data_IF_951386189376
#
_entry.id   IF_951386189376
#
_cell.length_a   1.000
_cell.length_b   1.000
_cell.length_c   1.000
_cell.angle_alpha   90.00
_cell.angle_beta   90.00
_cell.angle_gamma   90.00
#
_symmetry.space_group_name_H-M   'P 1'
#
loop_
_entity.id
_entity.type
_entity.pdbx_description
1 polymer ?
#
# COMPACT_ATOMS: atom_id res chain seq x y z
N UNK A 1 9.67 -27.99 -12.02
CA UNK A 1 9.79 -27.48 -10.79
C UNK A 1 9.93 -25.89 -11.23
N UNK A 2 9.35 -24.87 -10.69
CA UNK A 2 9.08 -24.15 -10.58
C UNK A 2 9.75 -22.77 -9.30
N UNK A 3 10.23 -21.81 -9.30
CA UNK A 3 10.36 -21.28 -7.85
C UNK A 3 9.27 -20.61 -7.78
N UNK A 4 8.38 -20.56 -5.80
CA UNK A 4 7.42 -20.11 -5.42
C UNK A 4 7.96 -19.34 -4.39
N UNK A 5 7.60 -18.16 -4.32
CA UNK A 5 8.00 -17.34 -3.39
C UNK A 5 6.52 -16.80 -2.29
N UNK A 6 6.64 -17.49 -1.43
CA UNK A 6 5.17 -17.54 -0.28
C UNK A 6 5.78 -15.97 0.52
N UNK A 7 4.90 -15.22 0.45
CA UNK A 7 4.84 -13.48 0.99
C UNK A 7 3.19 -13.82 1.85
N UNK A 8 3.74 -13.60 3.48
CA UNK A 8 2.78 -13.39 4.18
C UNK A 8 3.75 -12.26 5.06
N UNK A 9 2.05 -11.56 5.99
CA UNK A 9 2.24 -10.60 7.17
C UNK A 9 2.79 -11.40 8.16
N UNK A 10 3.70 -11.06 9.31
CA UNK A 10 3.99 -11.27 10.77
C UNK A 10 2.98 -10.96 11.56
N UNK A 11 3.34 -11.23 12.96
CA UNK A 11 2.28 -10.86 14.04
C UNK A 11 2.91 -9.41 14.25
N UNK A 12 3.77 -9.04 14.51
CA UNK A 12 4.81 -7.68 14.88
C UNK A 12 3.72 -6.14 15.35
N UNK A 13 3.92 -6.00 16.56
CA UNK A 13 2.68 -4.37 16.25
C UNK A 13 3.75 -3.75 16.28
N UNK A 14 3.37 -1.82 16.25
CA UNK A 14 2.12 -1.66 15.50
C UNK A 14 1.50 -1.99 14.61
N UNK A 15 2.94 -2.51 13.71
CA UNK A 15 2.29 -2.51 12.34
C UNK A 15 3.15 -3.97 12.03
N UNK A 16 2.47 -4.75 11.06
CA UNK A 16 3.23 -5.66 10.46
C UNK A 16 3.87 -5.99 9.88
N UNK A 17 4.77 -6.99 8.80
CA UNK A 17 6.02 -6.79 8.51
C UNK A 17 5.95 -7.60 7.10
N UNK A 18 6.21 -7.68 6.21
CA UNK A 18 6.81 -8.82 5.13
C UNK A 18 7.25 -9.47 5.17
N UNK A 19 6.99 -11.49 5.06
CA UNK A 19 7.62 -11.99 5.64
C UNK A 19 7.52 -12.65 3.81
N UNK A 20 8.88 -13.62 3.66
CA UNK A 20 8.76 -14.53 2.63
C UNK A 20 10.17 -15.90 2.91
N UNK A 21 9.44 -16.92 1.92
CA UNK A 21 10.16 -18.04 2.43
C UNK A 21 9.94 -19.03 0.81
N UNK A 22 10.87 -19.46 -0.08
CA UNK A 22 10.85 -20.30 -1.26
C UNK A 22 10.59 -21.81 -1.15
N UNK A 23 9.97 -22.06 -2.09
CA UNK A 23 9.35 -23.01 -2.12
C UNK A 23 10.10 -23.85 -3.90
N UNK A 24 10.39 -24.72 -4.04
CA UNK A 24 10.80 -25.08 -5.44
C UNK A 24 9.57 -26.55 -5.65
N UNK A 25 8.52 -26.08 -6.36
CA UNK A 25 7.41 -27.03 -6.75
C UNK A 25 6.67 -26.94 -8.18
N UNK A 26 5.97 -28.05 -8.15
CA UNK A 26 5.35 -27.38 -9.58
C UNK A 26 3.60 -27.10 -9.41
N UNK A 27 3.36 -27.05 -7.77
CA UNK A 27 1.95 -26.94 -7.48
C UNK A 27 1.81 -26.15 -6.22
N UNK A 28 1.32 -25.11 -6.06
CA UNK A 28 1.01 -24.28 -4.98
C UNK A 28 0.05 -24.87 -4.32
N UNK A 29 0.20 -24.61 -3.15
CA UNK A 29 -0.27 -25.37 -2.00
C UNK A 29 0.06 -24.37 -0.23
N UNK A 30 -0.85 -25.27 0.71
CA UNK A 30 -0.42 -25.04 1.55
C UNK A 30 0.78 -25.39 2.42
N UNK A 31 1.57 -24.60 3.22
CA UNK A 31 2.62 -24.82 4.02
C UNK A 31 3.28 -24.17 5.15
N UNK A 32 3.75 -24.73 6.19
CA UNK A 32 3.54 -24.60 7.46
C UNK A 32 4.91 -23.66 7.47
N UNK A 33 5.09 -22.95 8.54
CA UNK A 33 6.17 -22.16 8.74
C UNK A 33 6.34 -21.83 10.58
N UNK A 34 7.78 -21.62 11.10
CA UNK A 34 7.76 -21.50 12.10
C UNK A 34 7.20 -19.97 12.67
N UNK A 35 5.82 -19.81 13.52
CA UNK A 35 5.44 -18.77 13.76
C UNK A 35 5.77 -17.88 14.70
N UNK A 36 6.78 -18.53 15.82
CA UNK A 36 7.63 -18.28 17.42
C UNK A 36 8.83 -17.00 16.74
N UNK A 37 9.26 -17.34 15.65
CA UNK A 37 10.35 -16.44 14.90
C UNK A 37 9.69 -15.12 14.14
N UNK A 38 8.17 -15.29 14.14
CA UNK A 38 6.95 -14.24 13.63
C UNK A 38 6.17 -13.09 14.59
N UNK A 39 6.12 -14.10 15.64
CA UNK A 39 5.43 -13.33 16.97
C UNK A 39 4.02 -13.82 16.19
N UNK A 40 3.96 -15.10 16.04
CA UNK A 40 2.92 -15.46 15.95
C UNK A 40 1.79 -17.05 16.47
N UNK A 41 3.50 -17.68 16.79
CA UNK A 41 2.96 -19.06 17.92
C UNK A 41 3.85 -18.53 19.26
N UNK A 42 3.77 -19.86 19.80
CA UNK A 42 4.89 -19.77 20.92
C UNK A 42 5.50 -20.53 20.85
N UNK A 43 7.31 -21.18 21.70
CA UNK A 43 7.57 -22.07 20.82
C UNK A 43 7.70 -23.58 20.92
N UNK A 44 6.99 -23.67 22.02
CA UNK A 44 6.42 -25.16 22.32
C UNK A 44 4.84 -25.49 21.06
N UNK A 45 4.99 -24.73 20.91
CA UNK A 45 3.63 -24.78 19.72
C UNK A 45 3.82 -23.84 18.27
N UNK A 46 4.89 -23.67 17.59
CA UNK A 46 5.63 -22.91 16.74
C UNK A 46 4.91 -23.29 15.28
N UNK A 47 4.09 -23.91 15.15
CA UNK A 47 3.47 -24.02 13.63
C UNK A 47 2.52 -23.49 13.38
N UNK A 48 2.56 -21.99 12.67
CA UNK A 48 1.72 -21.75 11.54
C UNK A 48 1.41 -21.94 10.17
N UNK A 49 0.17 -21.70 9.63
CA UNK A 49 0.11 -22.47 7.98
C UNK A 49 -0.27 -20.83 7.22
N UNK A 50 0.69 -21.18 6.29
CA UNK A 50 0.14 -20.19 4.76
C UNK A 50 -0.74 -20.56 4.04
N UNK A 51 -1.95 -20.15 3.69
CA UNK A 51 -2.88 -20.22 3.05
C UNK A 51 -3.23 -19.56 1.78
N UNK A 52 -2.11 -20.11 0.70
CA UNK A 52 -2.32 -19.12 -0.92
C UNK A 52 -3.43 -18.60 -1.05
N UNK A 53 -3.68 -17.41 -1.41
CA UNK A 53 -4.86 -16.52 -1.95
C UNK A 53 -4.69 -15.72 -2.90
N UNK A 54 -3.80 -15.50 -3.34
CA UNK A 54 -3.04 -15.07 -4.78
C UNK A 54 -1.83 -15.21 -5.30
N UNK A 55 -2.06 -15.52 -6.67
CA UNK A 55 -0.54 -15.93 -7.29
C UNK A 55 -0.49 -14.45 -8.27
N UNK A 56 0.97 -14.31 -8.88
CA UNK A 56 1.79 -13.23 -8.70
C UNK A 56 2.88 -13.92 -10.00
N UNK A 57 3.17 -13.64 -11.62
CA UNK A 57 3.59 -14.20 -12.51
C UNK A 57 4.73 -13.12 -12.11
N UNK A 58 5.87 -13.78 -11.83
CA UNK A 58 7.06 -13.40 -12.09
C UNK A 58 7.87 -13.46 -13.50
N UNK A 59 7.82 -12.55 -14.29
CA UNK A 59 8.87 -13.00 -15.18
C UNK A 59 9.88 -11.76 -15.38
N UNK A 60 11.01 -12.58 -15.34
CA UNK A 60 12.06 -11.78 -15.00
C UNK A 60 12.46 -11.41 -16.85
N UNK A 61 11.99 -10.43 -17.64
CA UNK A 61 12.10 -10.12 -19.00
C UNK A 61 13.80 -9.57 -19.36
N UNK A 62 14.27 -9.09 -18.04
CA UNK A 62 15.46 -8.81 -18.06
C UNK A 62 16.56 -9.48 -18.79
N UNK A 63 16.27 -11.02 -18.29
CA UNK A 63 17.53 -12.00 -18.61
C UNK A 63 16.90 -12.88 -20.23
N UNK A 64 15.87 -12.24 -20.69
CA UNK A 64 15.88 -12.71 -21.81
C UNK A 64 16.41 -11.97 -22.78
N UNK A 65 17.18 -12.63 -22.96
CA UNK A 65 17.75 -12.27 -24.11
C UNK A 65 17.02 -12.99 -25.42
N UNK A 66 17.35 -12.14 -26.95
CA UNK A 66 16.74 -11.99 -27.60
C UNK A 66 17.18 -13.80 -28.44
N UNK A 67 17.96 -13.95 -28.29
CA UNK A 67 18.50 -15.53 -28.45
C UNK A 67 18.21 -16.81 -27.64
N UNK A 68 17.59 -16.50 -27.06
CA UNK A 68 16.67 -17.80 -26.18
C UNK A 68 17.15 -19.09 -25.80
N UNK A 69 18.31 -19.10 -25.16
CA UNK A 69 18.73 -19.92 -24.65
C UNK A 69 18.41 -19.73 -22.99
N UNK A 70 17.86 -19.00 -22.56
CA UNK A 70 17.14 -18.74 -20.98
C UNK A 70 16.78 -18.45 -21.02
N UNK A 71 15.16 -18.90 -21.02
CA UNK A 71 13.38 -18.71 -20.63
C UNK A 71 14.20 -18.35 -19.11
N UNK A 72 14.17 -17.04 -18.75
CA UNK A 72 14.19 -16.49 -17.50
C UNK A 72 13.25 -17.50 -16.37
N UNK A 73 13.92 -17.86 -15.32
CA UNK A 73 13.15 -18.30 -14.23
C UNK A 73 11.76 -17.55 -13.86
N UNK A 74 11.15 -18.38 -14.64
CA UNK A 74 9.63 -18.42 -14.26
C UNK A 74 9.51 -18.61 -12.95
N UNK A 75 9.35 -17.49 -11.75
CA UNK A 75 8.66 -17.46 -10.61
C UNK A 75 7.20 -17.12 -10.43
N UNK A 76 6.57 -17.64 -9.18
CA UNK A 76 5.28 -17.06 -8.77
C UNK A 76 5.29 -16.09 -7.12
N UNK A 77 5.21 -15.43 -7.18
CA UNK A 77 4.70 -14.67 -6.09
C UNK A 77 3.78 -15.53 -5.21
N UNK A 78 3.44 -15.79 -4.25
CA UNK A 78 2.08 -16.20 -3.69
C UNK A 78 1.94 -15.50 -2.52
N UNK A 79 1.04 -14.54 -2.48
CA UNK A 79 0.03 -13.90 -1.12
C UNK A 79 -0.46 -15.38 -0.41
N UNK A 80 -0.19 -14.99 0.65
CA UNK A 80 -0.35 -15.60 1.66
C UNK A 80 -1.43 -15.28 2.74
N UNK A 81 -2.30 -15.36 3.34
CA UNK A 81 -3.02 -15.63 4.49
C UNK A 81 -2.63 -16.39 5.89
N UNK A 82 -2.18 -16.18 6.71
CA UNK A 82 -2.05 -16.63 8.48
C UNK A 82 -2.81 -17.59 8.96
N UNK A 83 -3.03 -19.46 9.19
CA UNK A 83 -3.67 -19.60 9.86
C UNK A 83 -2.42 -20.51 11.13
N UNK A 84 -3.44 -20.66 12.12
CA UNK A 84 -2.89 -21.16 13.30
C UNK A 84 -2.98 -23.21 12.80
N UNK A 85 -2.34 -23.27 14.23
CA UNK A 85 -2.10 -25.13 13.56
C UNK A 85 -3.41 -25.65 13.87
N UNK A 86 -4.79 -25.55 13.82
CA UNK A 86 -5.68 -26.00 14.07
C UNK A 86 -6.37 -25.46 12.74
N UNK A 87 -5.61 -24.71 11.39
CA UNK A 87 -6.51 -24.46 10.44
C UNK A 87 -7.29 -23.03 10.55
N UNK A 88 -7.72 -22.43 11.41
CA UNK A 88 -8.14 -21.37 11.80
C UNK A 88 -7.71 -20.08 11.64
N UNK A 89 -8.13 -18.82 11.06
CA UNK A 89 -7.39 -17.43 10.65
C UNK A 89 -6.40 -17.47 11.86
N UNK A 90 -5.02 -17.06 11.59
CA UNK A 90 -4.58 -16.40 13.03
C UNK A 90 -5.22 -15.16 12.75
N UNK A 91 -4.96 -14.70 14.67
CA UNK A 91 -5.35 -13.43 15.12
C UNK A 91 -4.55 -12.27 14.42
N UNK A 92 -3.52 -12.66 14.05
CA UNK A 92 -2.84 -11.45 13.01
C UNK A 92 -3.54 -11.16 11.34
N UNK A 93 -4.24 -12.06 11.12
CA UNK A 93 -4.81 -12.27 9.90
C UNK A 93 -5.79 -11.44 10.02
N UNK A 94 -5.54 -10.03 8.72
CA UNK A 94 -6.34 -9.13 8.71
C UNK A 94 -7.18 -9.05 7.44
N UNK A 95 -6.43 -10.07 6.29
CA UNK A 95 -7.13 -10.10 5.13
C UNK A 95 -8.56 -11.22 5.67
N UNK A 96 -8.62 -12.27 6.15
CA UNK A 96 -9.75 -12.84 6.49
C UNK A 96 -11.05 -11.85 6.81
N UNK A 97 -10.45 -10.97 7.62
CA UNK A 97 -11.92 -10.03 8.35
C UNK A 97 -12.24 -9.20 7.42
N UNK A 98 -11.22 -8.54 6.55
CA UNK A 98 -11.62 -7.54 5.37
C UNK A 98 -12.83 -8.70 4.58
N UNK A 99 -12.10 -9.83 4.14
CA UNK A 99 -12.91 -10.47 3.03
C UNK A 99 -14.08 -10.99 2.98
N UNK A 100 -14.95 -10.87 4.45
CA UNK A 100 -16.05 -11.49 4.73
C UNK A 100 -16.67 -10.14 4.78
N UNK A 101 -16.68 -9.22 4.38
CA UNK A 101 -17.44 -7.90 4.33
C UNK A 101 -17.32 -6.95 2.89
N UNK A 102 -16.21 -7.24 2.11
CA UNK A 102 -15.96 -6.68 0.97
C UNK A 102 -16.47 -7.65 0.09
N UNK A 103 -16.86 -6.96 -1.49
CA UNK A 103 -17.62 -7.47 -2.72
C UNK A 103 -16.54 -6.89 -3.54
N UNK A 104 -16.69 -6.70 -4.92
CA UNK A 104 -16.09 -6.97 -6.01
C UNK A 104 -17.01 -5.60 -6.39
N UNK A 105 -17.92 -5.08 -6.09
CA UNK A 105 -18.78 -4.22 -6.43
C UNK A 105 -18.28 -2.76 -5.87
N UNK A 106 -16.95 -3.30 -5.10
CA UNK A 106 -16.08 -1.79 -4.21
C UNK A 106 -14.79 -2.01 -5.25
N UNK A 107 -14.38 -0.87 -5.22
CA UNK A 107 -13.20 -0.25 -6.38
C UNK A 107 -12.13 0.44 -5.28
N UNK A 108 -11.04 -0.15 -5.00
CA UNK A 108 -9.97 0.64 -4.30
C UNK A 108 -9.13 1.22 -5.29
N UNK A 109 -8.42 2.49 -4.81
CA UNK A 109 -7.48 2.93 -6.02
C UNK A 109 -6.06 3.80 -4.21
N UNK A 110 -4.70 2.98 -4.02
CA UNK A 110 -4.37 3.49 -3.43
C UNK A 110 -2.84 4.04 -4.03
N UNK A 111 -2.50 5.58 -3.53
CA UNK A 111 -1.76 6.56 -3.46
C UNK A 111 -0.76 6.10 -2.35
N UNK A 112 0.03 5.32 -2.79
CA UNK A 112 0.99 4.77 -1.56
C UNK A 112 2.66 5.62 -1.53
N UNK A 113 2.66 6.82 -1.16
CA UNK A 113 4.08 7.36 -0.98
C UNK A 113 4.69 6.64 0.40
N UNK A 114 5.93 6.71 -0.30
CA UNK A 114 7.49 6.23 0.54
C UNK A 114 8.65 7.08 0.41
N UNK A 115 9.41 6.52 1.31
CA UNK A 115 10.65 7.06 1.36
C UNK A 115 11.86 6.34 0.98
N UNK A 116 12.96 6.68 -0.09
CA UNK A 116 13.99 5.38 -0.44
C UNK A 116 14.76 6.16 0.57
N UNK A 117 15.69 5.01 1.31
CA UNK A 117 16.59 5.50 2.20
C UNK A 117 18.46 4.39 2.44
N UNK A 118 19.07 5.29 2.52
CA UNK A 118 20.63 4.83 1.89
C UNK A 118 21.40 5.26 3.53
N UNK A 119 22.37 4.66 3.74
CA UNK A 119 22.98 5.22 5.03
C UNK A 119 22.56 5.22 6.00
N UNK A 120 21.12 5.40 6.42
CA UNK A 120 20.49 6.01 7.67
C UNK A 120 19.58 7.36 7.49
N UNK A 121 19.66 7.92 5.51
CA UNK A 121 19.47 9.14 5.40
C UNK A 121 18.47 8.85 4.31
N UNK A 122 17.60 9.61 3.82
CA UNK A 122 17.10 9.96 2.56
C UNK A 122 18.00 9.72 1.46
N UNK A 123 17.81 8.93 0.39
CA UNK A 123 18.59 9.24 -1.01
C UNK A 123 18.53 10.41 -1.63
N UNK A 124 20.00 10.43 -1.53
CA UNK A 124 20.19 11.97 -1.95
C UNK A 124 20.37 12.58 -1.40
N UNK A 125 20.02 12.74 -0.31
CA UNK A 125 19.95 13.42 1.08
C UNK A 125 21.66 14.03 0.87
N UNK A 126 22.30 15.12 1.35
CA UNK A 126 23.60 15.09 1.48
C UNK A 126 24.26 14.55 3.07
N UNK A 127 25.78 14.76 3.23
CA UNK A 127 25.85 14.05 4.44
C UNK A 127 25.48 15.00 5.62
N UNK A 128 25.63 16.24 5.32
CA UNK A 128 26.14 17.19 6.17
C UNK A 128 24.64 18.35 5.60
N UNK A 129 23.76 18.49 6.53
CA UNK A 129 22.42 19.63 6.48
C UNK A 129 21.54 19.04 5.83
N UNK A 130 21.11 19.59 4.85
CA UNK A 130 19.27 19.42 4.03
C UNK A 130 19.37 19.67 2.52
N UNK A 131 18.88 19.37 2.02
CA UNK A 131 18.90 19.64 0.65
C UNK A 131 17.96 21.09 0.69
N UNK A 132 17.90 21.32 -0.79
CA UNK A 132 16.79 22.27 -0.96
C UNK A 132 15.33 22.26 -0.15
N UNK A 133 14.69 23.13 0.19
CA UNK A 133 13.25 22.84 0.43
C UNK A 133 12.30 22.56 -0.64
N UNK A 134 11.51 20.77 0.27
CA UNK A 134 10.43 20.53 -0.69
C UNK A 134 9.69 21.35 -1.24
N UNK A 135 9.09 20.90 -2.76
CA UNK A 135 8.10 21.29 -3.21
C UNK A 135 8.89 21.00 -4.64
N UNK A 136 10.46 21.69 -5.24
CA UNK A 136 10.96 21.93 -6.27
C UNK A 136 11.01 20.47 -7.04
N UNK A 137 11.07 19.16 -6.06
CA UNK A 137 11.35 17.55 -6.54
C UNK A 137 9.92 17.02 -7.22
N UNK A 138 9.09 17.57 -6.87
CA UNK A 138 7.19 17.00 -7.15
C UNK A 138 7.49 16.64 -8.54
N UNK A 139 7.07 15.51 -9.52
CA UNK A 139 7.76 14.91 -10.65
C UNK A 139 8.87 15.44 -11.19
N UNK A 140 10.10 15.85 -10.91
CA UNK A 140 10.99 15.84 -10.94
C UNK A 140 11.51 15.40 -11.77
N UNK A 141 12.30 16.20 -13.00
CA UNK A 141 13.32 15.57 -14.11
C UNK A 141 15.08 16.35 -14.38
N UNK A 142 15.84 15.37 -14.29
CA UNK A 142 16.92 15.58 -14.33
C UNK A 142 18.20 15.21 -12.77
N UNK A 143 19.25 15.01 -12.97
CA UNK A 143 19.90 14.83 -12.03
C UNK A 143 19.95 15.82 -10.90
N UNK A 144 19.75 15.83 -9.60
CA UNK A 144 19.64 16.71 -8.66
C UNK A 144 18.38 17.00 -8.24
N UNK A 145 17.56 16.72 -8.96
CA UNK A 145 15.68 17.14 -8.62
C UNK A 145 14.95 15.59 -8.76
N UNK A 146 15.94 14.54 -8.86
CA UNK A 146 14.90 13.33 -8.41
C UNK A 146 16.12 12.32 -8.32
N UNK A 147 16.17 11.32 -7.37
CA UNK A 147 17.01 9.86 -7.49
C UNK A 147 16.09 9.11 -6.82
N UNK A 148 16.41 7.52 -7.64
CA UNK A 148 16.14 6.40 -7.49
C UNK A 148 14.99 5.77 -8.62
N UNK A 149 15.13 6.60 -9.69
CA UNK A 149 13.92 6.23 -10.78
C UNK A 149 14.42 5.09 -11.12
N UNK A 150 15.58 4.61 -11.49
CA UNK A 150 15.85 2.77 -11.46
C UNK A 150 15.05 2.14 -11.03
N UNK A 151 14.59 2.27 -9.60
CA UNK A 151 14.43 1.51 -8.68
C UNK A 151 12.90 1.45 -9.09
N UNK A 152 12.29 2.97 -9.11
CA UNK A 152 10.65 3.02 -9.75
C UNK A 152 10.53 1.82 -11.03
N UNK A 153 11.28 2.69 -11.96
CA UNK A 153 10.84 2.28 -13.48
C UNK A 153 11.07 0.60 -13.59
N UNK A 154 11.94 -0.31 -12.48
CA UNK A 154 12.00 -1.55 -12.39
C UNK A 154 10.94 -2.13 -11.92
N UNK A 155 10.53 -1.65 -10.54
CA UNK A 155 9.03 -1.69 -9.91
C UNK A 155 7.60 -1.89 -10.52
N UNK A 156 7.76 -0.67 -11.28
CA UNK A 156 6.53 -0.29 -12.55
C UNK A 156 6.33 -1.76 -13.47
N UNK A 157 7.28 -2.04 -13.92
CA UNK A 157 7.70 -2.96 -14.61
C UNK A 157 7.26 -4.18 -14.01
N UNK A 158 7.69 -4.33 -12.83
CA UNK A 158 7.46 -5.86 -12.06
C UNK A 158 6.35 -5.55 -11.64
N UNK A 159 5.09 -4.59 -11.43
CA UNK A 159 4.11 -4.87 -11.10
C UNK A 159 3.70 -5.36 -12.03
N UNK A 160 3.62 -4.37 -13.44
CA UNK A 160 2.94 -4.93 -14.94
C UNK A 160 2.99 -6.34 -15.32
N UNK A 161 4.05 -6.74 -15.15
CA UNK A 161 4.43 -8.47 -15.13
C UNK A 161 3.65 -9.26 -14.51
N UNK A 162 3.57 -9.09 -13.13
CA UNK A 162 2.61 -9.45 -11.85
C UNK A 162 1.30 -9.03 -12.13
N UNK A 163 0.55 -8.54 -13.38
CA UNK A 163 -0.80 -8.30 -12.99
C UNK A 163 -1.23 -7.78 -12.04
N UNK A 164 -0.85 -6.78 -11.63
CA UNK A 164 -1.37 -6.07 -10.83
C UNK A 164 -1.50 -4.32 -10.75
N UNK A 165 -2.14 -4.49 -10.80
CA UNK A 165 -3.00 -2.99 -11.41
C UNK A 165 -2.43 -1.64 -11.17
N UNK A 166 -1.17 -1.21 -11.54
CA UNK A 166 -0.20 -0.23 -10.75
C UNK A 166 -1.01 0.66 -11.98
N UNK A 167 -1.09 1.85 -11.78
CA UNK A 167 -2.17 3.00 -12.76
C UNK A 167 -1.28 4.43 -12.29
N UNK A 168 0.26 4.33 -12.07
CA UNK A 168 0.83 5.77 -11.82
C UNK A 168 2.46 5.95 -10.87
N UNK A 169 3.14 6.47 -11.16
CA UNK A 169 4.25 6.64 -10.34
C UNK A 169 4.88 8.09 -10.56
N UNK A 170 5.02 8.55 -9.36
CA UNK A 170 5.69 10.08 -9.72
C UNK A 170 6.54 10.16 -8.43
N UNK A 171 7.64 11.14 -8.71
CA UNK A 171 8.51 11.98 -7.36
C UNK A 171 7.48 12.87 -6.77
N UNK A 172 7.79 12.56 -5.33
CA UNK A 172 7.03 13.16 -4.72
C UNK A 172 7.94 14.75 -3.90
N UNK A 173 7.43 15.52 -3.23
CA UNK A 173 7.78 16.80 -3.04
C UNK A 173 9.01 17.29 -1.77
N UNK A 174 9.67 15.87 -1.91
CA UNK A 174 10.86 15.58 -1.16
C UNK A 174 11.95 14.76 -1.83
N UNK A 175 12.56 15.27 -1.76
CA UNK A 175 14.32 14.58 -2.26
C UNK A 175 14.42 13.12 -1.95
N UNK A 176 13.88 11.79 -2.20
CA UNK A 176 14.07 10.66 -2.41
C UNK A 176 12.65 10.20 -1.65
N UNK A 177 11.38 11.16 -1.93
CA UNK A 177 10.44 10.26 -1.59
C UNK A 177 9.37 10.31 -3.10
N UNK A 178 8.78 8.99 -2.91
CA UNK A 178 8.31 8.70 -3.89
C UNK A 178 6.84 8.14 -3.99
N UNK A 179 6.10 8.33 -4.68
CA UNK A 179 4.59 7.05 -4.48
C UNK A 179 4.47 6.70 -5.72
N UNK A 180 3.70 5.68 -5.45
CA UNK A 180 3.06 4.30 -6.75
C UNK A 180 1.56 4.16 -6.34
N UNK A 181 0.80 4.21 -7.06
CA UNK A 181 -0.82 3.51 -7.10
C UNK A 181 -1.14 2.64 -7.66
N UNK A 182 -2.41 2.03 -7.04
CA UNK A 182 -2.61 0.52 -7.15
C UNK A 182 -4.02 0.72 -7.25
N UNK A 183 -4.46 0.08 -8.57
CA UNK A 183 -6.19 0.26 -8.47
C UNK A 183 -6.87 -1.27 -8.43
N UNK A 184 -7.44 -1.50 -7.69
CA UNK A 184 -7.97 -2.98 -7.49
C UNK A 184 -9.58 -3.26 -7.38
N UNK A 185 -10.14 -4.02 -7.11
CA UNK A 185 -11.13 -4.65 -6.65
C UNK A 185 -11.76 -5.31 -5.83
N UNK A 186 -12.43 -5.18 -4.68
CA UNK A 186 -12.67 -5.64 -3.37
C UNK A 186 -11.81 -6.08 -2.80
N UNK A 187 -10.95 -7.47 -2.59
CA UNK A 187 -10.43 -7.64 -1.72
C UNK A 187 -9.11 -8.26 -2.15
N UNK A 188 -9.06 -8.54 -3.43
CA UNK A 188 -7.84 -8.08 -4.56
C UNK A 188 -6.98 -7.25 -4.35
N UNK A 189 -7.39 -5.81 -4.05
CA UNK A 189 -6.90 -4.26 -4.04
C UNK A 189 -5.52 -4.17 -2.68
N UNK A 190 -6.33 -4.88 -2.31
CA UNK A 190 -5.71 -5.03 -0.35
C UNK A 190 -4.42 -6.21 -0.81
N UNK A 191 -4.63 -7.24 -1.59
CA UNK A 191 -3.24 -8.17 -1.97
C UNK A 191 -2.44 -7.75 -2.81
N UNK A 192 -3.26 -7.19 -4.04
CA UNK A 192 -2.40 -6.17 -4.98
C UNK A 192 -0.97 -5.12 -4.22
N UNK A 193 -1.88 -4.03 -3.30
CA UNK A 193 -0.74 -3.07 -2.83
C UNK A 193 0.40 -3.77 -1.97
N UNK A 194 -0.66 -4.92 -1.01
CA UNK A 194 0.93 -5.79 -0.23
C UNK A 194 2.17 -6.30 -1.26
N UNK A 195 1.54 -7.23 -2.21
CA UNK A 195 2.23 -7.76 -3.26
C UNK A 195 3.46 -6.23 -4.08
N UNK A 196 2.34 -5.18 -4.20
CA UNK A 196 3.51 -4.28 -5.05
C UNK A 196 4.70 -3.87 -4.07
N UNK A 197 4.04 -3.18 -2.92
CA UNK A 197 4.77 -3.31 -1.57
C UNK A 197 6.18 -4.66 -1.15
N UNK A 198 5.63 -5.17 -1.47
CA UNK A 198 6.72 -6.89 -0.98
C UNK A 198 7.69 -6.06 -2.17
N UNK A 199 7.33 -6.53 -3.82
CA UNK A 199 8.11 -6.14 -5.13
C UNK A 199 9.04 -5.04 -4.64
N UNK A 200 8.97 -3.94 -4.70
CA UNK A 200 9.56 -2.68 -4.54
C UNK A 200 10.27 -3.13 -3.15
N UNK A 201 10.34 -3.42 -1.55
CA UNK A 201 11.47 -3.56 -1.14
C UNK A 201 12.40 -4.61 -1.63
N UNK A 202 11.81 -5.95 -2.42
CA UNK A 202 12.87 -6.63 -3.04
C UNK A 202 13.75 -6.02 -4.04
N UNK A 203 13.49 -5.45 -4.57
CA UNK A 203 13.91 -4.58 -5.97
C UNK A 203 14.90 -3.63 -5.11
N UNK A 204 14.43 -2.96 -3.67
CA UNK A 204 15.57 -1.81 -3.01
C UNK A 204 16.16 -2.49 -2.77
N UNK A 205 16.42 -3.76 -2.62
CA UNK A 205 17.40 -4.62 -1.57
C UNK A 205 18.67 -4.68 -2.69
N UNK A 206 18.59 -5.36 -3.75
CA UNK A 206 19.66 -5.05 -4.82
C UNK A 206 20.35 -3.85 -4.97
N UNK A 207 19.86 -2.28 -4.56
CA UNK A 207 20.30 -1.25 -4.90
C UNK A 207 20.77 -1.28 -2.89
N UNK A 208 20.78 -1.39 -2.15
CA UNK A 208 21.44 -1.42 -0.70
C UNK A 208 20.10 -0.35 -0.63
N UNK A 209 19.37 0.15 -0.78
CA UNK A 209 18.40 0.69 -0.44
C UNK A 209 17.25 -0.11 0.49
N UNK A 210 16.67 1.07 1.74
CA UNK A 210 15.41 0.98 2.55
C UNK A 210 14.29 1.32 2.00
N UNK A 211 13.35 0.88 1.86
CA UNK A 211 11.74 1.42 1.70
C UNK A 211 11.61 1.98 3.30
N UNK A 212 11.22 3.16 3.12
CA UNK A 212 10.56 3.61 5.08
C UNK A 212 8.96 4.16 4.45
N UNK A 213 8.08 3.19 5.23
CA UNK A 213 6.91 3.78 5.17
C UNK A 213 6.26 4.63 6.73
N UNK A 214 6.86 5.11 6.75
CA UNK A 214 6.46 5.86 8.24
C UNK A 214 5.96 7.25 8.00
N UNK A 215 4.83 7.28 9.06
CA UNK A 215 3.97 8.60 8.12
C UNK A 215 4.90 9.65 8.49
N UNK A 216 5.76 9.71 9.09
CA UNK A 216 6.31 11.27 8.89
C UNK A 216 8.07 11.14 9.08
N UNK A 217 8.60 10.48 8.29
CA UNK A 217 10.25 9.57 7.86
C UNK A 217 11.13 11.12 8.32
N UNK A 218 10.80 12.32 8.10
CA UNK A 218 12.05 13.37 8.19
C UNK A 218 11.14 14.38 9.11
N UNK A 219 11.61 14.72 10.21
CA UNK A 219 11.44 15.88 10.85
C UNK A 219 11.40 17.06 11.15
N UNK A 220 10.24 18.25 11.07
CA UNK A 220 10.48 19.49 10.67
C UNK A 220 9.31 19.56 9.94
N UNK A 221 10.02 20.69 8.74
CA UNK A 221 9.26 21.23 7.70
C UNK A 221 9.41 20.73 6.26
N UNK A 222 8.85 19.24 6.83
CA UNK A 222 8.76 18.40 5.59
C UNK A 222 7.49 17.49 5.82
N UNK A 223 7.20 17.19 4.35
CA UNK A 223 5.96 16.20 4.25
C UNK A 223 5.55 15.03 5.15
N UNK A 224 4.66 14.35 5.34
CA UNK A 224 4.52 13.11 5.95
C UNK A 224 4.39 12.33 5.14
N UNK A 225 4.46 11.27 4.93
CA UNK A 225 3.85 9.82 3.81
C UNK A 225 2.72 9.46 4.00
N UNK A 226 1.77 9.74 2.95
CA UNK A 226 -0.03 8.98 3.32
C UNK A 226 0.26 7.84 2.40
N UNK A 227 -0.91 7.03 2.38
CA UNK A 227 -1.77 5.97 1.63
C UNK A 227 -3.03 6.29 1.47
N UNK A 228 -3.17 7.84 0.53
CA UNK A 228 -4.19 8.41 -0.16
C UNK A 228 -5.38 7.14 -0.16
N UNK A 229 -6.62 6.81 -0.16
CA UNK A 229 -7.27 5.69 -0.52
C UNK A 229 -8.51 6.25 -0.99
N UNK A 230 -8.31 6.38 -2.68
CA UNK A 230 -9.48 6.45 -3.37
C UNK A 230 -10.68 5.36 -3.37
N UNK A 231 -11.72 5.45 -3.30
CA UNK A 231 -12.48 4.32 -2.96
C UNK A 231 -14.17 4.31 -3.78
N UNK A 232 -15.15 3.53 -4.40
CA UNK A 232 -16.28 4.14 -5.06
C UNK A 232 -16.74 2.64 -4.89
N UNK A 233 -18.21 2.46 -4.53
CA UNK A 233 -19.48 1.35 -4.76
C UNK A 233 -19.90 1.69 -6.30
N UNK A 234 -21.06 0.38 -6.60
CA UNK A 234 -21.58 0.61 -7.64
C UNK A 234 -22.61 1.93 -7.77
N UNK A 235 -22.83 2.58 -6.75
CA UNK A 235 -23.29 3.28 -6.41
C UNK A 235 -23.30 5.02 -6.80
N UNK A 236 -21.92 4.82 -6.39
CA UNK A 236 -20.82 6.48 -6.70
C UNK A 236 -20.26 6.42 -8.02
N UNK A 237 -20.56 4.74 -8.75
CA UNK A 237 -20.17 4.79 -10.27
C UNK A 237 -21.02 5.08 -11.31
N UNK A 238 -21.99 4.60 -10.96
CA UNK A 238 -23.80 4.63 -11.27
C UNK A 238 -24.45 6.05 -11.33
N UNK A 239 -25.72 6.03 -10.43
CA UNK A 239 -26.86 7.33 -10.86
C UNK A 239 -26.67 7.86 -9.46
N UNK A 240 -25.38 7.87 -8.79
CA UNK A 240 -25.60 8.41 -6.89
C UNK A 240 -25.71 10.08 -6.98
N UNK A 241 -25.15 10.82 -7.95
CA UNK A 241 -25.47 12.01 -7.87
C UNK A 241 -24.99 12.53 -6.57
N UNK A 242 -25.22 14.21 -6.35
CA UNK A 242 -23.98 14.78 -5.24
C UNK A 242 -24.19 14.20 -4.02
N UNK A 243 -26.13 13.87 -3.75
CA UNK A 243 -26.16 13.15 -2.41
C UNK A 243 -25.82 12.15 -2.04
N UNK A 244 -25.18 11.37 -2.68
CA UNK A 244 -24.62 10.69 -2.20
C UNK A 244 -23.40 10.51 -1.98
N UNK A 245 -22.33 10.75 -2.47
CA UNK A 245 -20.88 11.63 -2.54
C UNK A 245 -21.03 12.28 -0.70
N UNK A 246 -21.86 13.54 -0.20
CA UNK A 246 -22.41 14.31 0.49
C UNK A 246 -22.94 13.34 2.19
N UNK A 247 -23.53 12.61 1.82
CA UNK A 247 -23.92 11.38 2.77
C UNK A 247 -22.71 10.69 3.04
N UNK A 248 -21.84 10.27 2.36
CA UNK A 248 -20.73 8.99 2.62
C UNK A 248 -20.09 10.05 3.26
N UNK A 249 -19.49 11.29 3.06
CA UNK A 249 -18.80 12.21 3.70
C UNK A 249 -19.29 12.41 4.81
N UNK A 250 -20.62 12.44 5.09
CA UNK A 250 -21.32 12.83 6.60
C UNK A 250 -21.67 11.31 7.95
N UNK A 251 -21.20 10.16 6.95
CA UNK A 251 -20.81 9.25 7.79
C UNK A 251 -19.68 8.75 8.03
N UNK A 252 -18.61 9.14 6.88
CA UNK A 252 -17.17 9.25 7.70
C UNK A 252 -16.66 10.31 8.43
N UNK A 253 -17.61 11.04 8.45
CA UNK A 253 -17.19 11.95 9.18
C UNK A 253 -17.77 11.36 10.99
N UNK A 254 -18.67 11.17 10.92
CA UNK A 254 -19.26 10.12 12.62
C UNK A 254 -18.45 9.18 12.99
N UNK A 255 -17.73 8.53 11.66
CA UNK A 255 -16.64 7.53 12.29
C UNK A 255 -15.22 7.89 12.59
N UNK A 256 -15.11 9.21 12.39
CA UNK A 256 -13.92 9.79 12.04
C UNK A 256 -12.41 9.12 13.47
N UNK A 257 -12.95 9.47 14.75
CA UNK A 257 -12.58 8.74 15.27
C UNK A 257 -11.71 6.87 15.46
N UNK A 258 -13.12 6.05 15.31
CA UNK A 258 -12.51 4.56 14.71
C UNK A 258 -11.77 4.47 13.44
N UNK A 259 -12.24 5.28 12.43
CA UNK A 259 -10.77 5.74 11.29
C UNK A 259 -9.34 5.47 12.09
N UNK A 260 -9.12 6.49 12.18
CA UNK A 260 -7.97 7.02 12.77
C UNK A 260 -7.13 5.77 13.69
N UNK A 261 -7.93 5.36 14.50
CA UNK A 261 -7.01 3.95 14.91
C UNK A 261 -6.66 2.97 14.41
N UNK A 262 -7.18 2.96 12.97
CA UNK A 262 -6.46 1.51 12.25
C UNK A 262 -5.96 2.57 10.43
N UNK A 263 -5.85 3.54 11.08
CA UNK A 263 -5.06 4.48 9.26
C UNK A 263 -3.56 4.60 9.95
N UNK A 264 -3.15 3.56 10.53
CA UNK A 264 -1.79 3.60 10.51
C UNK A 264 -1.16 3.88 12.27
N UNK A 265 -0.08 3.44 12.23
CA UNK A 265 0.05 4.18 14.10
C UNK A 265 1.10 5.62 13.40
N UNK A 266 1.40 6.30 14.55
CA UNK A 266 2.21 7.52 14.67
C UNK A 266 1.79 8.52 13.30
N UNK A 267 0.45 8.25 13.35
CA UNK A 267 -0.69 9.27 12.24
C UNK A 267 -0.65 10.95 12.53
N UNK A 268 -0.64 10.91 13.90
CA UNK A 268 -0.32 12.44 14.73
C UNK A 268 0.33 13.12 13.91
N UNK A 269 1.81 11.89 13.83
CA UNK A 269 2.85 13.07 13.42
C UNK A 269 2.91 14.11 11.91
N UNK A 270 1.63 12.98 11.77
CA UNK A 270 1.38 13.31 9.61
C UNK A 270 0.43 14.39 9.88
N UNK A 271 -0.99 14.26 10.38
CA UNK A 271 -2.01 15.07 10.20
C UNK A 271 -2.13 15.97 11.36
N UNK A 272 -1.49 17.18 10.99
CA UNK A 272 -1.04 18.48 11.67
C UNK A 272 -2.19 19.24 11.53
N UNK A 273 -2.83 19.38 10.11
CA UNK A 273 -3.50 20.92 9.28
C UNK A 273 -2.36 21.54 8.89
N UNK A 274 -1.41 21.12 8.26
CA UNK A 274 -0.10 21.56 7.61
C UNK A 274 0.05 20.77 6.34
N UNK A 275 1.10 20.82 5.28
CA UNK A 275 1.75 19.97 4.59
C UNK A 275 0.74 19.15 3.73
N UNK A 276 -0.38 20.07 3.53
CA UNK A 276 -1.81 19.79 2.90
C UNK A 276 -2.79 18.18 3.17
N UNK A 277 -2.82 18.49 5.05
CA UNK A 277 -3.18 17.56 5.81
C UNK A 277 -3.85 18.22 6.52
N UNK A 278 -5.52 17.61 6.54
CA UNK A 278 -6.26 18.11 7.78
C UNK A 278 -5.87 17.62 9.34
N UNK A 279 -5.97 18.45 10.18
CA UNK A 279 -5.36 17.96 11.74
C UNK A 279 -6.19 16.65 12.09
N UNK A 280 -5.59 15.94 12.65
CA UNK A 280 -5.63 14.93 13.14
C UNK A 280 -7.51 14.60 13.76
N UNK A 281 -7.63 16.01 14.99
CA UNK A 281 -8.64 16.10 16.00
C UNK A 281 -9.70 16.61 15.04
N UNK A 282 -9.67 17.27 13.54
CA UNK A 282 -10.95 17.54 12.81
C UNK A 282 -11.10 16.91 11.57
N UNK A 283 -12.25 16.89 10.93
CA UNK A 283 -12.75 16.10 10.22
C UNK A 283 -13.54 17.25 9.03
N UNK A 284 -12.63 17.40 8.00
CA UNK A 284 -13.50 18.26 6.92
C UNK A 284 -13.33 17.41 5.37
N UNK A 285 -14.52 18.05 4.44
CA UNK A 285 -14.67 17.53 2.84
C UNK A 285 -14.82 18.55 2.22
N UNK A 286 -14.46 18.35 0.65
CA UNK A 286 -14.37 19.56 0.04
C UNK A 286 -13.88 18.85 -1.24
N UNK A 287 -14.74 19.60 -2.70
CA UNK A 287 -14.33 19.78 -4.18
C UNK A 287 -12.69 20.54 -3.99
N UNK A 288 -11.69 19.18 -4.47
CA UNK A 288 -10.63 19.57 -5.13
C UNK A 288 -9.74 20.14 -3.67
N UNK A 289 -10.20 19.86 -2.79
CA UNK A 289 -9.44 20.62 -1.10
C UNK A 289 -8.43 19.14 -0.83
N UNK A 290 -7.14 19.92 -1.18
CA UNK A 290 -6.18 18.73 -0.64
C UNK A 290 -5.86 18.98 0.95
N UNK A 291 -6.50 19.84 1.41
CA UNK A 291 -6.19 20.05 3.11
C UNK A 291 -7.49 19.20 3.88
N UNK A 292 -8.19 18.53 3.32
CA UNK A 292 -9.27 18.11 3.96
C UNK A 292 -9.18 16.74 4.49
N UNK A 293 -9.78 15.85 4.76
CA UNK A 293 -9.85 14.64 5.27
C UNK A 293 -10.45 13.83 4.34
N UNK A 294 -11.33 14.08 3.64
CA UNK A 294 -11.99 13.52 2.56
C UNK A 294 -11.85 14.69 1.06
N UNK A 295 -11.51 14.39 0.32
CA UNK A 295 -11.27 14.88 -1.08
C UNK A 295 -12.06 14.45 -2.20
N UNK A 296 -13.19 15.09 -2.87
CA UNK A 296 -13.95 14.86 -3.88
C UNK A 296 -13.16 15.48 -4.70
N UNK A 297 -12.73 14.61 -5.92
CA UNK A 297 -12.04 14.89 -6.77
C UNK A 297 -12.78 15.40 -7.86
N UNK A 298 -12.17 16.65 -8.47
CA UNK A 298 -12.94 17.39 -9.61
C UNK A 298 -13.72 16.74 -10.60
N UNK A 299 -13.04 15.37 -10.98
CA UNK A 299 -13.59 14.68 -11.82
C UNK A 299 -14.98 14.13 -11.77
N UNK A 300 -14.85 13.55 -10.44
CA UNK A 300 -16.37 13.32 -9.80
C UNK A 300 -17.61 13.90 -10.35
N UNK A 301 -17.40 15.61 -9.96
CA UNK A 301 -18.23 16.72 -9.92
C UNK A 301 -18.51 17.11 -11.43
N UNK A 302 -17.24 17.34 -12.37
CA UNK A 302 -17.27 17.18 -13.61
C UNK A 302 -18.13 16.30 -14.70
N UNK A 303 -17.98 14.80 -13.97
CA UNK A 303 -18.95 13.78 -14.21
C UNK A 303 -20.42 13.64 -13.59
N UNK A 304 -20.69 14.98 -13.50
CA UNK A 304 -22.37 14.53 -13.23
C UNK A 304 -22.60 13.73 -11.76
N UNK A 305 -21.87 14.26 -10.98
CA UNK A 305 -21.47 13.15 -9.43
C UNK A 305 -21.27 11.18 -9.72
N UNK A 306 -20.76 11.37 -10.91
CA UNK A 306 -20.33 9.96 -11.01
C UNK A 306 -18.88 9.60 -10.59
N UNK A 307 -18.48 8.85 -9.92
CA UNK A 307 -16.77 8.90 -9.75
C UNK A 307 -16.55 8.05 -8.46
N UNK A 308 -15.77 8.68 -7.94
CA UNK A 308 -15.06 8.30 -6.57
C UNK A 308 -14.72 9.04 -4.92
N UNK A 309 -14.35 8.67 -4.37
CA UNK A 309 -13.88 9.67 -3.08
C UNK A 309 -12.59 9.45 -2.89
N UNK A 310 -11.58 10.43 -2.28
CA UNK A 310 -10.21 9.98 -1.85
C UNK A 310 -10.22 10.16 -0.32
N UNK A 311 -10.04 8.88 0.44
CA UNK A 311 -9.89 9.26 2.11
C UNK A 311 -8.20 9.55 2.04
N UNK A 312 -7.98 11.00 2.89
CA UNK A 312 -6.47 11.15 2.75
C UNK A 312 -5.78 11.15 3.51
N UNK A 313 -6.71 10.39 4.73
CA UNK A 313 -6.84 9.77 6.48
C UNK A 313 -5.29 8.70 6.67
N UNK A 314 -5.69 7.82 5.69
CA UNK A 314 -4.51 6.78 6.25
C UNK A 314 -3.37 7.15 5.73
N UNK A 315 -2.27 6.57 6.85
CA UNK A 315 -0.85 7.27 6.74
C UNK A 315 -0.21 5.84 5.64
N UNK A 316 0.87 5.97 5.23
CA UNK A 316 1.72 5.23 4.14
C UNK A 316 2.39 3.69 4.89
N UNK A 317 2.23 3.47 6.02
CA UNK A 317 2.20 2.00 7.04
C UNK A 317 1.09 2.22 7.21
N UNK A 318 -0.12 2.44 7.03
CA UNK A 318 -1.16 1.61 7.23
C UNK A 318 -1.63 0.24 6.55
N UNK A 319 -2.22 -0.70 6.90
CA UNK A 319 -2.73 -1.76 6.10
C UNK A 319 -3.95 -1.69 5.45
N UNK A 320 -3.40 -2.16 4.23
CA UNK A 320 -4.73 -1.96 3.28
C UNK A 320 -5.88 -2.54 3.91
N UNK A 321 -6.14 -3.64 4.49
CA UNK A 321 -7.49 -4.35 4.90
C UNK A 321 -7.50 -3.75 5.61
N UNK A 322 -7.03 -3.25 6.85
CA UNK A 322 -7.97 -2.66 7.83
C UNK A 322 -8.56 -1.06 6.99
N UNK A 323 -8.02 -0.56 6.22
CA UNK A 323 -8.79 0.18 5.68
C UNK A 323 -9.55 0.02 4.76
N UNK A 324 -9.75 -0.84 4.28
CA UNK A 324 -11.03 -1.33 2.79
C UNK A 324 -11.78 -1.85 4.27
N UNK A 325 -11.79 -2.33 5.09
CA UNK A 325 -12.75 -2.82 5.91
C UNK A 325 -13.70 -1.90 6.86
N UNK A 326 -12.59 -0.67 7.39
CA UNK A 326 -13.60 0.28 8.24
C UNK A 326 -14.34 0.94 7.05
N UNK A 327 -13.97 1.32 5.54
CA UNK A 327 -14.11 2.18 4.64
C UNK A 327 -15.67 1.26 4.40
N UNK A 328 -15.36 -0.20 3.64
CA UNK A 328 -17.14 -0.63 3.79
C UNK A 328 -17.64 -0.86 4.62
N UNK A 329 -17.50 -1.37 6.18
CA UNK A 329 -18.53 -1.32 7.17
C UNK A 329 -18.61 0.29 7.69
N UNK A 330 -18.26 1.25 7.45
CA UNK A 330 -18.62 2.61 7.59
C UNK A 330 -19.68 3.03 6.89
N UNK A 331 -19.76 2.62 5.38
CA UNK A 331 -20.53 2.76 4.09
C UNK A 331 -21.53 1.97 4.11
N UNK A 332 -21.75 0.50 4.92
CA UNK A 332 -22.93 -0.06 4.81
C UNK A 332 -23.41 -0.23 5.69
N UNK A 333 -23.80 0.95 6.68
CA UNK A 333 -24.67 0.82 7.88
C UNK A 333 -25.88 1.82 7.50
#
# INVERSE_FOLDING_TARGET
MRKLEYVWLDGYKPEQSLRSKVRVDDYVDMWSFDGSSTQQATGDKSDCILRPVAEYRTIDRVRADATRTNPGLEGTYVMCEVLSADGEPHESNTRTHCQSLVSDEWWFGFEQEYFMYKDGRPLGWPEKGKPRPQGDYYCGVGTGNVVGREIVDRHTEACMNADIGITGTNAEVALGQWEFQVLGRGIRAGDDLWMARYILQRIAEKHGVTINYAPKPQSGDWNGSGMHTNFSNQLMRGQGGQHVFEQACQVLKSKHKEAIKVYGSDNAKRLTGKHETQSIKKFSYGVSDRGASIRIPVVTVSNDWVGYLEDRRPASNADPYKVIRHIVETLSE
#
